data_IF_126192590295
#
_entry.id   IF_126192590295
#
_cell.length_a   1.000
_cell.length_b   1.000
_cell.length_c   1.000
_cell.angle_alpha   90.00
_cell.angle_beta   90.00
_cell.angle_gamma   90.00
#
_symmetry.space_group_name_H-M   'P 1'
#
loop_
_entity.id
_entity.type
_entity.pdbx_description
1 polymer ?
#
# COMPACT_ATOMS: atom_id res chain seq x y z
N UNK A 1 -17.62 14.57 9.83
CA UNK A 1 -16.34 14.28 10.60
C UNK A 1 -16.82 12.72 11.40
N UNK A 2 -15.75 11.62 11.22
CA UNK A 2 -16.64 10.66 11.13
C UNK A 2 -14.87 10.17 12.56
N UNK A 3 -15.94 9.99 13.58
CA UNK A 3 -14.60 9.36 14.37
C UNK A 3 -14.47 7.91 13.90
N UNK A 4 -13.03 8.26 14.26
CA UNK A 4 -12.07 6.96 14.02
C UNK A 4 -12.21 6.40 15.44
N UNK A 5 -12.55 5.13 15.40
CA UNK A 5 -12.54 4.31 16.60
C UNK A 5 -11.59 3.95 16.97
N UNK A 6 -11.03 4.27 18.32
CA UNK A 6 -9.51 4.41 18.84
C UNK A 6 -9.65 2.98 19.20
N UNK A 7 -9.23 2.18 19.29
CA UNK A 7 -8.95 0.76 19.96
C UNK A 7 -7.97 0.98 20.95
N UNK A 8 -9.06 0.70 22.21
CA UNK A 8 -8.71 0.97 23.38
C UNK A 8 -7.07 0.65 24.76
N UNK A 9 -6.44 -0.37 23.89
CA UNK A 9 -5.21 -1.07 24.19
C UNK A 9 -3.63 -0.46 23.80
N UNK A 10 -3.71 0.75 22.79
CA UNK A 10 -2.66 1.05 22.48
C UNK A 10 -2.62 2.40 22.16
N UNK A 11 -2.70 3.43 23.06
CA UNK A 11 -2.96 4.84 23.24
C UNK A 11 -1.88 5.64 22.63
N UNK A 12 -0.67 4.87 21.60
CA UNK A 12 0.11 5.66 21.05
C UNK A 12 0.93 4.90 19.69
N UNK A 13 -0.13 4.45 18.97
CA UNK A 13 0.44 3.62 17.97
C UNK A 13 0.17 4.57 16.57
N UNK A 14 0.62 5.34 15.64
CA UNK A 14 0.66 5.67 14.48
C UNK A 14 -0.74 5.12 13.76
N UNK A 15 -1.79 5.90 13.55
CA UNK A 15 -2.66 5.03 12.77
C UNK A 15 -2.42 5.35 11.21
N UNK A 16 -1.52 4.61 11.08
CA UNK A 16 -1.64 4.64 9.07
C UNK A 16 -2.64 4.39 8.32
N UNK A 17 -3.79 3.50 8.69
CA UNK A 17 -5.09 3.09 8.27
C UNK A 17 -6.12 4.34 8.49
N UNK A 18 -6.19 4.99 9.22
CA UNK A 18 -6.81 6.57 9.44
C UNK A 18 -6.22 7.15 7.96
N UNK A 19 -5.02 7.03 7.69
CA UNK A 19 -4.40 7.99 6.68
C UNK A 19 -5.08 7.54 5.75
N UNK A 20 -4.43 6.26 5.04
CA UNK A 20 -4.58 5.72 3.26
C UNK A 20 -6.26 5.02 3.78
N UNK A 21 -7.28 5.35 4.69
CA UNK A 21 -8.70 5.33 3.85
C UNK A 21 -9.38 6.69 3.85
N UNK A 22 -8.66 7.73 3.78
CA UNK A 22 -9.01 9.01 3.63
C UNK A 22 -9.02 9.44 2.34
N UNK A 23 -7.56 8.86 1.59
CA UNK A 23 -7.68 8.60 0.28
C UNK A 23 -7.77 8.20 -0.46
N UNK A 24 -8.56 6.89 -0.17
CA UNK A 24 -9.84 6.47 -1.12
C UNK A 24 -10.60 7.14 -1.74
N UNK A 25 -10.73 7.23 -3.04
CA UNK A 25 -11.35 8.00 -4.00
C UNK A 25 -10.55 8.99 -4.52
N UNK A 26 -9.34 9.23 -4.30
CA UNK A 26 -8.25 10.31 -4.79
C UNK A 26 -8.64 9.67 -6.20
N UNK A 27 -8.71 10.49 -7.15
CA UNK A 27 -8.17 10.27 -8.61
C UNK A 27 -7.69 10.75 -9.25
N UNK A 28 -6.39 10.48 -10.40
CA UNK A 28 -5.54 11.67 -10.92
C UNK A 28 -6.17 11.90 -12.23
N UNK A 29 -6.08 13.28 -12.06
CA UNK A 29 -6.41 14.27 -13.35
C UNK A 29 -6.59 14.37 -14.58
N UNK A 30 -5.87 13.15 -15.46
CA UNK A 30 -6.30 13.27 -17.01
C UNK A 30 -5.74 11.88 -16.86
N UNK A 31 -5.93 11.05 -16.09
CA UNK A 31 -5.31 9.59 -16.62
C UNK A 31 -3.85 8.87 -16.54
N UNK A 32 -2.89 10.15 -16.40
CA UNK A 32 -1.70 9.98 -16.97
C UNK A 32 -0.71 10.44 -15.79
N UNK A 33 -0.90 9.61 -14.35
CA UNK A 33 -0.09 9.98 -13.02
C UNK A 33 0.00 11.20 -13.02
N UNK A 34 -1.37 11.54 -12.33
CA UNK A 34 -1.19 13.55 -12.43
C UNK A 34 -2.12 14.25 -11.39
N UNK A 35 -2.50 15.16 -11.16
CA UNK A 35 -3.51 15.55 -9.59
C UNK A 35 -2.45 16.18 -8.68
N UNK A 36 -3.11 17.18 -8.24
CA UNK A 36 -2.64 17.95 -7.38
C UNK A 36 -2.03 16.46 -5.96
N UNK A 37 -2.84 15.94 -5.21
CA UNK A 37 -2.64 14.79 -4.60
C UNK A 37 -2.11 13.61 -4.82
N UNK A 38 -2.04 13.28 -6.08
CA UNK A 38 -1.43 12.23 -6.41
C UNK A 38 0.42 12.98 -6.92
N UNK A 39 0.60 13.86 -6.93
CA UNK A 39 1.69 14.40 -6.92
C UNK A 39 2.17 14.92 -5.60
N UNK A 40 1.61 14.77 -4.23
CA UNK A 40 2.11 14.90 -3.18
C UNK A 40 2.75 13.51 -3.17
N UNK A 41 1.88 12.36 -3.18
CA UNK A 41 2.67 10.95 -3.38
C UNK A 41 3.94 10.67 -3.56
N UNK A 42 3.73 11.34 -5.16
CA UNK A 42 5.21 11.47 -6.07
C UNK A 42 6.23 12.31 -5.42
N UNK A 43 6.03 13.10 -4.83
CA UNK A 43 6.88 13.80 -4.45
C UNK A 43 7.70 13.39 -2.66
N UNK A 44 6.71 12.01 -1.96
CA UNK A 44 7.61 11.86 -0.80
C UNK A 44 8.23 10.89 -0.94
N UNK A 45 8.93 10.48 -2.36
CA UNK A 45 9.94 9.70 -2.68
C UNK A 45 10.49 10.52 -4.05
N UNK A 46 10.64 11.58 -4.57
CA UNK A 46 11.36 12.12 -5.20
C UNK A 46 10.66 12.76 -6.53
N UNK A 47 9.97 11.31 -6.63
CA UNK A 47 9.62 11.25 -8.15
C UNK A 47 8.70 12.86 -8.68
N UNK A 48 8.78 12.68 -10.31
CA UNK A 48 7.70 13.83 -10.20
C UNK A 48 6.06 13.58 -11.02
N UNK A 49 5.54 14.29 -11.19
CA UNK A 49 4.25 14.06 -12.18
C UNK A 49 4.46 13.20 -13.33
N UNK A 50 4.18 12.17 -13.67
CA UNK A 50 3.89 10.95 -14.74
C UNK A 50 4.30 9.75 -14.22
N UNK A 51 5.26 10.02 -12.80
CA UNK A 51 5.80 8.68 -12.55
C UNK A 51 4.58 7.58 -11.75
N UNK A 52 5.17 6.16 -12.19
CA UNK A 52 4.22 5.74 -11.36
C UNK A 52 4.23 5.94 -9.62
N UNK A 53 3.03 5.65 -9.11
CA UNK A 53 2.90 6.38 -7.43
C UNK A 53 2.49 4.95 -6.21
N UNK A 54 2.03 4.05 -6.48
CA UNK A 54 2.09 3.03 -6.00
C UNK A 54 3.15 2.87 -4.44
N UNK A 55 4.21 2.77 -4.95
CA UNK A 55 5.12 2.57 -3.25
C UNK A 55 5.25 3.95 -3.10
N UNK A 56 5.19 4.82 -3.81
CA UNK A 56 4.81 6.82 -3.29
C UNK A 56 3.83 6.84 -2.19
N UNK A 57 2.43 6.57 -2.70
CA UNK A 57 1.04 6.46 -1.82
C UNK A 57 2.02 5.80 -0.18
N UNK A 58 2.83 4.81 -0.23
CA UNK A 58 2.42 3.73 0.92
C UNK A 58 3.64 4.28 1.83
N UNK A 59 4.97 5.06 0.88
CA UNK A 59 5.86 6.08 2.09
C UNK A 59 5.29 7.58 2.10
N UNK A 60 4.53 7.89 1.72
CA UNK A 60 3.64 9.57 1.98
C UNK A 60 3.01 8.79 3.19
N UNK A 61 1.92 7.76 3.00
CA UNK A 61 0.95 7.83 4.35
C UNK A 61 1.66 7.07 5.61
N UNK A 62 3.27 6.68 5.61
CA UNK A 62 3.38 6.46 6.86
C UNK A 62 4.84 7.67 7.40
N UNK A 63 4.92 8.34 6.29
CA UNK A 63 5.43 10.40 6.80
C UNK A 63 4.08 10.84 7.59
N UNK A 64 3.38 10.38 7.45
CA UNK A 64 1.79 11.82 7.65
C UNK A 64 1.64 11.15 9.14
N UNK A 65 2.22 9.65 9.82
CA UNK A 65 2.35 9.33 11.06
C UNK A 65 3.53 9.28 11.77
N UNK A 66 4.78 10.19 11.02
CA UNK A 66 6.05 9.83 11.93
C UNK A 66 6.62 8.39 11.17
N UNK A 67 6.66 7.84 10.76
CA UNK A 67 7.25 6.67 10.34
C UNK A 67 8.28 6.76 9.09
N UNK A 68 9.07 6.40 9.68
CA UNK A 68 9.96 6.79 8.38
C UNK A 68 10.76 5.15 8.07
N UNK A 69 10.81 4.90 6.72
CA UNK A 69 11.12 4.16 6.10
C UNK A 69 12.12 4.00 5.22
N UNK A 70 12.80 3.07 4.59
CA UNK A 70 13.90 2.73 3.87
C UNK A 70 12.89 2.53 2.35
N UNK A 71 11.52 2.38 2.36
CA UNK A 71 11.05 2.19 1.07
C UNK A 71 11.13 3.53 0.33
N UNK A 72 11.52 3.13 -1.33
CA UNK A 72 11.97 4.39 -2.30
C UNK A 72 10.66 4.16 -3.25
N UNK A 73 10.77 5.41 -4.61
CA UNK A 73 9.74 5.06 -5.75
C UNK A 73 9.73 3.79 -5.97
N UNK A 74 10.84 2.96 -6.30
CA UNK A 74 10.98 1.70 -6.73
C UNK A 74 10.34 0.40 -6.08
N UNK A 75 9.11 0.08 -6.23
CA UNK A 75 8.67 -1.06 -5.82
C UNK A 75 8.81 -2.11 -4.82
N UNK A 76 9.96 -3.02 -5.44
CA UNK A 76 10.80 -4.28 -5.03
C UNK A 76 11.29 -3.53 -3.78
N UNK A 77 11.58 -2.44 -3.36
CA UNK A 77 12.33 -1.54 -1.72
C UNK A 77 11.42 -1.59 -0.78
N UNK A 78 9.92 -2.22 -1.24
CA UNK A 78 8.15 -2.23 0.03
C UNK A 78 8.85 -3.46 0.19
N UNK A 79 8.81 -4.34 0.22
CA UNK A 79 9.48 -5.76 0.89
C UNK A 79 10.33 -5.78 1.87
N UNK A 80 9.67 -5.81 2.93
CA UNK A 80 10.93 -5.68 4.24
C UNK A 80 11.16 -7.56 4.42
N UNK A 81 12.50 -7.80 4.09
CA UNK A 81 12.71 -9.33 4.00
C UNK A 81 13.29 -9.17 5.38
N UNK A 82 13.70 -8.59 6.47
CA UNK A 82 13.56 -8.80 7.93
C UNK A 82 12.23 -9.48 8.76
N UNK A 83 11.22 -8.54 8.36
CA UNK A 83 10.23 -8.79 9.22
C UNK A 83 8.97 -9.41 8.32
N UNK A 84 9.20 -10.10 7.39
CA UNK A 84 8.38 -10.73 6.43
C UNK A 84 6.70 -11.48 7.80
N UNK A 85 5.70 -11.01 7.01
CA UNK A 85 4.18 -11.29 7.79
C UNK A 85 4.06 -12.68 6.92
N UNK A 86 3.80 -12.53 5.55
CA UNK A 86 3.46 -13.77 4.17
C UNK A 86 4.64 -13.83 3.89
N UNK A 87 5.10 -15.00 3.22
CA UNK A 87 6.01 -15.19 1.75
C UNK A 87 5.68 -16.72 1.33
N UNK A 88 6.24 -16.91 -0.02
CA UNK A 88 5.95 -18.20 -0.73
C UNK A 88 4.71 -18.68 -0.06
N UNK A 89 3.93 -18.41 -0.59
CA UNK A 89 2.47 -19.02 -0.14
C UNK A 89 1.80 -18.97 1.55
N UNK A 90 3.14 -18.98 2.61
CA UNK A 90 2.69 -19.44 3.49
C UNK A 90 2.63 -17.88 4.69
N UNK A 91 1.68 -17.91 5.61
CA UNK A 91 1.84 -17.13 6.74
C UNK A 91 3.03 -17.60 7.56
N UNK A 92 4.05 -16.70 8.27
CA UNK A 92 4.63 -16.36 9.25
C UNK A 92 4.32 -15.99 10.45
N UNK A 93 3.45 -14.94 10.41
CA UNK A 93 2.92 -13.51 11.39
C UNK A 93 1.41 -13.82 10.75
N UNK A 94 0.32 -13.60 11.72
CA UNK A 94 -0.88 -13.02 11.12
C UNK A 94 -0.93 -11.84 10.52
N UNK A 95 -1.08 -11.52 9.44
CA UNK A 95 -1.49 -10.35 8.73
C UNK A 95 -1.80 -9.11 9.61
N UNK A 96 -1.60 -7.64 9.94
CA UNK A 96 -2.74 -6.60 10.59
C UNK A 96 -3.02 -5.62 9.84
N UNK A 97 -3.47 -4.92 9.74
CA UNK A 97 -3.77 -3.50 9.16
C UNK A 97 -2.12 -2.85 8.91
N UNK A 98 -2.50 -2.27 8.11
CA UNK A 98 -1.14 -1.62 7.60
C UNK A 98 0.62 -2.10 7.23
N UNK A 99 0.08 -3.98 7.39
CA UNK A 99 1.11 -4.15 6.90
C UNK A 99 1.38 -3.96 5.18
N UNK A 100 2.31 -4.02 4.53
CA UNK A 100 2.59 -3.62 3.28
C UNK A 100 2.70 -5.04 2.29
N UNK A 101 1.81 -4.95 1.85
CA UNK A 101 2.06 -6.34 0.87
C UNK A 101 2.44 -5.77 -0.33
N UNK A 102 2.94 -6.72 -1.39
CA UNK A 102 4.14 -7.06 -2.29
C UNK A 102 3.30 -7.92 -3.93
N UNK A 103 3.34 -7.06 -4.98
CA UNK A 103 3.06 -8.49 -6.23
C UNK A 103 3.91 -8.54 -7.41
N UNK A 104 4.56 -9.83 -7.23
CA UNK A 104 5.32 -10.00 -8.21
C UNK A 104 4.83 -10.06 -9.79
N UNK A 105 5.86 -9.74 -10.33
CA UNK A 105 5.14 -9.60 -12.32
C UNK A 105 6.21 -10.97 -12.93
N UNK A 106 5.95 -11.59 -13.63
CA UNK A 106 6.68 -12.76 -14.37
C UNK A 106 7.29 -12.22 -15.14
N UNK A 107 6.42 -11.31 -15.80
CA UNK A 107 7.30 -10.66 -17.38
C UNK A 107 8.22 -9.52 -16.98
N UNK A 108 7.80 -8.62 -16.12
CA UNK A 108 9.12 -7.46 -15.67
C UNK A 108 10.33 -8.48 -14.60
N UNK A 109 10.23 -10.13 -14.17
CA UNK A 109 10.76 -10.50 -13.63
C UNK A 109 11.37 -9.83 -11.75
N UNK A 110 10.64 -8.73 -11.41
CA UNK A 110 10.33 -8.23 -10.00
C UNK A 110 8.60 -7.80 -9.77
N UNK A 111 9.19 -7.51 -8.33
CA UNK A 111 8.22 -6.94 -7.58
C UNK A 111 7.72 -5.86 -8.26
N UNK A 112 6.60 -5.37 -8.76
CA UNK A 112 5.66 -4.19 -9.44
C UNK A 112 4.83 -3.89 -9.29
N UNK A 113 4.45 -3.54 -8.39
CA UNK A 113 3.07 -3.24 -7.01
C UNK A 113 3.14 -3.40 -5.96
N UNK A 114 2.86 -2.67 -5.15
CA UNK A 114 2.39 -2.53 -3.47
C UNK A 114 1.77 -1.97 -2.99
N UNK A 115 1.04 -1.91 -1.80
CA UNK A 115 0.00 -1.19 -1.12
C UNK A 115 -0.34 -1.92 0.06
N UNK A 116 -0.96 -1.12 1.02
CA UNK A 116 -1.69 -1.90 2.88
C UNK A 116 -2.40 -2.91 2.01
N UNK A 117 -1.75 -4.13 3.45
CA UNK A 117 -3.02 -5.71 3.26
C UNK A 117 -3.69 -4.10 4.85
N UNK A 118 -5.10 -4.05 4.41
CA UNK A 118 -6.13 -3.79 5.54
C UNK A 118 -7.07 -4.67 6.35
N UNK A 119 -7.26 -6.03 5.55
CA UNK A 119 -7.98 -6.86 6.21
C UNK A 119 -8.29 -8.48 5.85
N UNK A 120 -8.07 -8.83 6.57
CA UNK A 120 -8.13 -10.80 6.33
C UNK A 120 -9.91 -11.02 5.90
N UNK A 121 -10.33 -10.65 4.82
CA UNK A 121 -11.81 -11.50 4.84
C UNK A 121 -11.66 -12.28 4.90
N UNK A 122 -11.18 -13.89 4.34
CA UNK A 122 -11.25 -15.26 4.49
C UNK A 122 -9.67 -15.79 4.35
N UNK A 123 -9.63 -17.23 3.88
CA UNK A 123 -8.42 -17.72 4.18
C UNK A 123 -7.65 -17.95 2.91
N UNK A 124 -8.22 -17.30 1.73
CA UNK A 124 -7.50 -17.01 0.62
C UNK A 124 -7.66 -15.84 0.32
N UNK A 125 -8.63 -14.24 0.75
CA UNK A 125 -8.98 -12.83 0.43
C UNK A 125 -8.51 -12.35 1.33
N UNK A 126 -8.03 -11.24 1.02
CA UNK A 126 -7.72 -10.12 1.80
C UNK A 126 -8.68 -8.84 1.35
N UNK A 127 -8.80 -7.52 2.09
CA UNK A 127 -9.33 -6.51 1.49
C UNK A 127 -7.72 -5.59 1.62
N UNK A 128 -7.47 -4.43 0.47
CA UNK A 128 -6.32 -3.89 0.77
C UNK A 128 -6.48 -2.62 0.29
N UNK A 129 -5.69 -1.46 0.98
CA UNK A 129 -5.82 -0.17 0.24
C UNK A 129 -4.66 0.14 -0.67
N UNK A 130 -4.88 0.49 -1.95
CA UNK A 130 -3.48 0.33 -2.96
C UNK A 130 -3.69 1.63 -3.65
N UNK A 131 -2.67 2.43 -4.19
CA UNK A 131 -2.42 4.11 -5.11
C UNK A 131 -2.31 3.38 -6.46
N UNK A 132 -2.22 3.78 -7.29
CA UNK A 132 -2.11 3.50 -8.78
C UNK A 132 -2.81 2.29 -9.77
N UNK A 133 -3.62 2.12 -9.12
CA UNK A 133 -4.48 1.06 -9.72
C UNK A 133 -6.00 1.41 -9.77
N UNK A 134 -6.46 0.47 -10.57
CA UNK A 134 -8.07 1.03 -10.75
C UNK A 134 -9.22 -0.62 -10.39
N UNK A 135 -10.26 -0.64 -10.90
CA UNK A 135 -11.48 -1.60 -10.67
C UNK A 135 -11.17 -2.67 -11.13
N UNK A 136 -9.95 -2.81 -12.51
CA UNK A 136 -9.44 -3.72 -13.19
C UNK A 136 -8.42 -4.51 -12.56
N UNK A 137 -7.84 -3.93 -11.61
CA UNK A 137 -6.65 -4.61 -10.93
C UNK A 137 -5.31 -4.33 -11.74
N UNK A 138 -5.37 -3.31 -12.86
CA UNK A 138 -4.12 -3.16 -13.56
C UNK A 138 -3.37 -2.22 -12.17
N UNK A 139 -1.72 -2.69 -12.77
CA UNK A 139 -0.82 -1.97 -11.84
C UNK A 139 -0.57 -0.05 -12.34
N UNK A 140 -1.57 -0.15 -13.39
CA UNK A 140 -1.03 1.43 -14.17
C UNK A 140 -2.69 1.82 -14.17
N UNK A 141 -2.86 1.95 -13.02
CA UNK A 141 -4.77 2.37 -12.76
C UNK A 141 -4.57 4.10 -12.57
N UNK A 142 -5.77 4.37 -12.03
CA UNK A 142 -6.38 5.88 -12.17
C UNK A 142 -6.58 6.52 -10.96
N UNK A 143 -6.24 5.60 -9.54
CA UNK A 143 -5.95 6.05 -8.34
C UNK A 143 -6.31 5.57 -7.31
N UNK A 144 -7.04 5.74 -5.75
CA UNK A 144 -6.39 5.35 -4.76
C UNK A 144 -7.80 4.21 -4.79
N UNK A 145 -8.05 2.99 -4.60
CA UNK A 145 -8.85 2.17 -4.21
C UNK A 145 -8.94 0.86 -2.94
N UNK A 146 -9.98 1.00 -2.27
CA UNK A 146 -10.49 -0.78 -1.67
C UNK A 146 -10.52 -1.91 -2.91
N UNK A 147 -8.88 -2.77 -2.17
CA UNK A 147 -9.66 -3.99 -3.77
C UNK A 147 -9.45 -5.16 -2.70
N UNK A 148 -9.65 -6.32 -3.28
CA UNK A 148 -10.02 -7.41 -2.73
C UNK A 148 -8.98 -8.67 -3.68
N UNK A 149 -7.56 -8.93 -2.90
CA UNK A 149 -6.53 -9.70 -3.31
C UNK A 149 -6.16 -10.94 -2.89
N UNK A 150 -5.82 -11.83 -3.94
CA UNK A 150 -5.84 -13.17 -2.97
C UNK A 150 -4.52 -13.22 -2.36
N UNK A 151 -4.73 -13.92 -1.37
CA UNK A 151 -3.17 -14.04 -1.02
C UNK A 151 -2.08 -14.95 -1.95
N UNK A 152 -2.46 -16.11 -2.68
CA UNK A 152 -2.08 -16.79 -3.77
C UNK A 152 -1.43 -15.95 -4.62
N UNK A 153 -1.67 -14.83 -5.09
CA UNK A 153 -1.40 -13.60 -5.80
C UNK A 153 -0.58 -12.64 -5.12
N UNK A 154 -0.37 -12.70 -4.01
CA UNK A 154 0.29 -12.17 -3.29
C UNK A 154 2.08 -12.11 -3.24
N UNK A 155 3.06 -11.98 -3.30
CA UNK A 155 4.40 -12.25 -3.23
C UNK A 155 4.61 -12.40 -2.11
N UNK A 156 4.56 -11.37 -1.01
CA UNK A 156 5.07 -10.97 0.62
C UNK A 156 4.24 -10.68 0.91
N UNK A 157 3.80 -9.89 2.23
CA UNK A 157 3.34 -9.32 3.09
C UNK A 157 4.29 -8.69 4.46
N UNK A 158 4.49 -7.65 4.53
CA UNK A 158 5.85 -7.48 5.38
C UNK A 158 4.96 -6.40 6.47
N UNK A 159 6.25 -5.67 7.29
CA UNK A 159 5.70 -5.28 8.61
C UNK A 159 6.74 -4.08 8.94
N UNK A 160 6.56 -2.79 8.67
CA UNK A 160 6.99 -1.93 8.54
C UNK A 160 7.42 -1.11 10.47
N UNK A 161 6.51 -1.69 11.28
CA UNK A 161 6.58 -0.45 12.60
C UNK A 161 5.87 -1.73 13.53
#
# INVERSE_FOLDING_TARGET
MLLCSFDANNDNAPCVSCVYLQEVGVKELTGNNDGARVEEYQRATGNKRGDSYCASFVVWCFKQVGITTTITAWSPTAENRKNLVYSGGEFIKEPREADVFTIYSQSKKRICHTGFFHKRINDAIYESVEANTNDNGSSNGDGVYKRKRSFRGTHSISRWF
#
